data_IF_891266354527
#
_entry.id   IF_891266354527
#
_cell.length_a   1.000
_cell.length_b   1.000
_cell.length_c   1.000
_cell.angle_alpha   90.00
_cell.angle_beta   90.00
_cell.angle_gamma   90.00
#
_symmetry.space_group_name_H-M   'P 1'
#
loop_
_entity.id
_entity.type
_entity.pdbx_description
1 polymer ?
#
# COMPACT_ATOMS: atom_id res chain seq x y z
N UNK A 1 -26.32 24.85 15.82
CA UNK A 1 -24.70 24.86 15.62
C UNK A 1 -24.26 23.47 15.67
N UNK A 2 -24.22 22.69 14.18
CA UNK A 2 -23.72 20.82 14.55
C UNK A 2 -22.21 21.28 14.70
N UNK A 3 -21.33 21.32 15.59
CA UNK A 3 -19.60 20.67 15.58
C UNK A 3 -19.62 19.46 14.47
N UNK A 4 -19.08 19.50 13.37
CA UNK A 4 -18.71 18.97 12.82
C UNK A 4 -17.47 18.22 13.32
N UNK A 5 -17.35 16.93 14.28
CA UNK A 5 -16.28 16.46 14.63
C UNK A 5 -14.86 16.73 14.07
N UNK A 6 -13.13 17.40 14.45
CA UNK A 6 -12.20 17.48 13.53
C UNK A 6 -11.45 16.08 13.28
N UNK A 7 -11.93 15.14 13.84
CA UNK A 7 -11.51 13.64 13.68
C UNK A 7 -12.22 13.41 12.49
N UNK A 8 -13.78 13.30 12.29
CA UNK A 8 -13.68 12.58 10.54
C UNK A 8 -13.34 13.68 9.58
N UNK A 9 -13.10 14.78 9.54
CA UNK A 9 -12.35 15.70 8.97
C UNK A 9 -10.96 15.12 8.89
N UNK A 10 -9.80 14.87 9.48
CA UNK A 10 -8.96 14.18 9.46
C UNK A 10 -8.49 12.55 8.69
N UNK A 11 -9.48 11.91 9.34
CA UNK A 11 -9.85 10.87 8.59
C UNK A 11 -10.19 10.70 7.32
N UNK A 12 -10.95 11.27 6.59
CA UNK A 12 -11.51 11.44 5.61
C UNK A 12 -10.25 12.49 4.28
N UNK A 13 -9.57 12.95 5.12
CA UNK A 13 -8.21 13.61 4.58
C UNK A 13 -7.09 12.61 4.51
N UNK A 14 -6.89 12.06 5.55
CA UNK A 14 -6.07 10.85 5.21
C UNK A 14 -6.79 9.43 4.41
N UNK A 15 -8.14 9.15 3.94
CA UNK A 15 -8.10 8.26 3.12
C UNK A 15 -7.66 8.96 1.98
N UNK A 16 -8.04 10.18 1.57
CA UNK A 16 -7.47 11.08 0.05
C UNK A 16 -6.01 10.81 -0.14
N UNK A 17 -5.67 10.86 0.85
CA UNK A 17 -4.18 11.27 0.96
C UNK A 17 -3.21 9.74 0.39
N UNK A 18 -3.66 8.56 1.39
CA UNK A 18 -3.48 7.65 1.17
C UNK A 18 -3.84 6.84 -0.71
N UNK A 19 -5.30 7.17 -1.14
CA UNK A 19 -5.46 6.89 -2.34
C UNK A 19 -4.52 7.34 -3.45
N UNK A 20 -4.39 9.01 -3.03
CA UNK A 20 -3.42 9.60 -4.34
C UNK A 20 -2.00 9.14 -4.27
N UNK A 21 -1.74 8.60 -2.81
CA UNK A 21 0.09 8.02 -3.41
C UNK A 21 -0.56 6.84 -3.70
N UNK A 22 -1.18 6.09 -4.03
CA UNK A 22 -1.04 4.80 -4.39
C UNK A 22 -1.48 4.98 -6.11
N UNK A 23 -2.00 6.11 -6.63
CA UNK A 23 -2.35 6.12 -7.73
C UNK A 23 -1.06 7.20 -8.76
N UNK A 24 -0.59 7.58 -7.58
CA UNK A 24 0.57 8.45 -8.36
C UNK A 24 1.73 7.48 -8.05
N UNK A 25 1.85 6.46 -7.89
CA UNK A 25 3.00 5.56 -7.74
C UNK A 25 3.63 5.54 -6.79
N UNK A 26 3.66 6.32 -5.67
CA UNK A 26 4.82 6.42 -4.54
C UNK A 26 4.89 5.79 -3.63
N UNK A 27 3.58 3.91 -3.27
CA UNK A 27 3.56 3.25 -2.81
C UNK A 27 4.62 2.21 -3.41
N UNK A 28 5.31 2.15 -4.83
CA UNK A 28 5.82 0.87 -5.58
C UNK A 28 6.84 1.48 -5.40
N UNK A 29 7.93 0.80 -4.87
CA UNK A 29 9.20 0.56 -4.68
C UNK A 29 9.79 0.36 -6.24
N UNK A 30 9.26 0.11 -7.28
CA UNK A 30 9.84 -0.07 -8.34
C UNK A 30 9.94 1.20 -9.19
N UNK A 31 9.29 2.15 -8.89
CA UNK A 31 9.36 3.18 -9.40
C UNK A 31 10.54 4.47 -9.11
N UNK A 32 11.51 3.41 -7.88
CA UNK A 32 12.62 4.63 -7.17
C UNK A 32 13.91 4.22 -8.05
N UNK A 33 14.10 4.75 -9.37
CA UNK A 33 15.15 4.25 -9.98
C UNK A 33 16.23 4.82 -9.34
N UNK A 34 16.41 5.79 -8.26
CA UNK A 34 17.88 5.43 -7.68
C UNK A 34 17.88 4.67 -6.99
N UNK A 35 17.12 3.69 -6.56
CA UNK A 35 17.69 2.75 -5.76
C UNK A 35 17.91 1.29 -6.98
N UNK A 36 19.07 0.31 -6.20
CA UNK A 36 19.69 -0.77 -6.62
C UNK A 36 18.16 -1.57 -6.76
N UNK A 37 18.41 -2.91 -8.05
CA UNK A 37 17.07 -3.12 -8.45
C UNK A 37 16.83 -4.51 -7.59
N UNK A 38 17.88 -5.01 -6.22
CA UNK A 38 17.17 -5.49 -5.53
C UNK A 38 16.78 -5.15 -4.16
N UNK A 39 17.02 -4.47 -4.07
CA UNK A 39 16.01 -3.07 -2.99
C UNK A 39 14.92 -2.19 -3.40
N UNK A 40 14.55 -2.47 -4.75
CA UNK A 40 13.33 -2.22 -5.41
C UNK A 40 12.21 -3.39 -5.39
N UNK A 41 12.50 -4.97 -4.79
CA UNK A 41 11.77 -5.72 -4.58
C UNK A 41 10.64 -5.81 -3.97
N UNK A 42 9.58 -6.27 -3.70
CA UNK A 42 8.78 -6.36 -3.02
C UNK A 42 8.75 -6.24 -1.32
N UNK A 43 8.24 -5.52 -1.18
CA UNK A 43 8.57 -5.43 0.70
C UNK A 43 7.59 -6.55 1.38
N UNK A 44 6.81 -7.20 0.68
CA UNK A 44 6.35 -8.43 1.16
C UNK A 44 6.85 -9.84 0.86
N UNK A 45 6.86 -10.12 -0.09
CA UNK A 45 7.51 -11.65 -0.64
C UNK A 45 8.76 -11.27 -1.32
N UNK A 46 9.60 -10.25 -1.10
CA UNK A 46 10.55 -10.11 -2.03
C UNK A 46 11.43 -11.06 -3.13
N UNK A 47 10.40 -10.96 -3.87
CA UNK A 47 10.69 -12.03 -5.55
C UNK A 47 11.08 -10.81 -6.57
N UNK A 48 9.35 -10.33 -6.54
CA UNK A 48 9.68 -9.38 -7.93
C UNK A 48 10.08 -7.75 -7.29
N UNK A 49 9.70 -6.99 -8.33
CA UNK A 49 9.57 -5.40 -8.28
C UNK A 49 8.67 -5.71 -7.68
N UNK A 50 8.46 -3.80 -7.08
CA UNK A 50 7.59 -3.99 -6.16
C UNK A 50 6.79 -3.01 -6.67
N UNK A 51 5.37 -3.35 -7.69
CA UNK A 51 4.24 -2.60 -8.64
C UNK A 51 3.05 -2.65 -7.96
N UNK A 52 2.30 -1.87 -8.44
CA UNK A 52 0.46 -1.84 -8.20
C UNK A 52 -0.31 -3.11 -8.62
N UNK A 53 0.69 -3.98 -10.14
CA UNK A 53 0.13 -4.55 -10.71
C UNK A 53 0.36 -5.88 -10.19
N UNK A 54 1.91 -6.14 -9.32
CA UNK A 54 2.11 -7.54 -8.36
C UNK A 54 1.42 -7.64 -7.21
N UNK A 55 1.23 -6.53 -6.43
CA UNK A 55 0.82 -6.26 -4.91
C UNK A 55 -0.64 -7.47 -4.93
N UNK A 56 -1.55 -7.14 -5.99
CA UNK A 56 -2.65 -7.37 -5.32
C UNK A 56 -3.17 -8.70 -6.47
N UNK A 57 -2.14 -8.94 -7.48
CA UNK A 57 -1.83 -10.60 -8.42
C UNK A 57 -0.97 -11.57 -8.15
N UNK A 58 0.47 -10.83 -8.15
CA UNK A 58 1.60 -11.51 -8.15
C UNK A 58 2.31 -12.13 -6.92
N UNK A 59 1.37 -11.15 -5.39
CA UNK A 59 2.47 -11.37 -4.35
C UNK A 59 1.16 -12.38 -3.61
N UNK A 60 1.67 -13.95 -3.46
CA UNK A 60 1.13 -14.61 -2.61
C UNK A 60 0.91 -14.08 -1.58
N UNK A 61 1.55 -13.84 -0.65
CA UNK A 61 1.07 -12.98 0.46
C UNK A 61 -0.12 -12.12 1.00
N UNK A 62 -0.20 -11.59 0.05
CA UNK A 62 -1.39 -10.50 -0.31
C UNK A 62 -2.90 -11.47 -1.36
N UNK A 63 -2.27 -12.20 -1.88
CA UNK A 63 -3.57 -12.98 -2.85
C UNK A 63 -4.70 -13.62 -2.13
N UNK A 64 -4.83 -13.38 -1.61
CA UNK A 64 -6.38 -13.97 -0.79
C UNK A 64 -7.12 -12.88 -1.33
N UNK A 65 -6.98 -11.18 -1.49
CA UNK A 65 -7.55 -10.71 -2.37
C UNK A 65 -7.90 -10.96 -4.10
N UNK A 66 -8.93 -11.42 -4.59
CA UNK A 66 -9.08 -11.62 -5.91
C UNK A 66 -8.91 -10.18 -6.70
N UNK A 67 -8.96 -8.82 -5.68
CA UNK A 67 -8.80 -7.58 -6.81
C UNK A 67 -7.75 -7.72 -7.82
N UNK A 68 -8.24 -6.94 -8.51
CA UNK A 68 -7.40 -6.10 -9.76
C UNK A 68 -6.67 -4.48 -9.33
N UNK A 69 -5.46 -4.34 -10.28
CA UNK A 69 -4.88 -3.40 -9.46
C UNK A 69 -6.13 -2.10 -9.86
N UNK A 70 -7.11 -2.18 -11.31
CA UNK A 70 -7.78 -1.04 -11.80
C UNK A 70 -9.11 -0.85 -9.83
N UNK A 71 -9.50 -2.06 -9.74
CA UNK A 71 -10.13 -2.15 -8.49
C UNK A 71 -9.72 -1.41 -6.99
N UNK A 72 -8.88 -1.75 -6.87
CA UNK A 72 -7.86 -1.22 -5.42
C UNK A 72 -7.63 -0.08 -6.02
N UNK A 73 -7.39 0.89 -6.96
CA UNK A 73 -7.14 2.10 -7.00
C UNK A 73 -8.64 2.69 -7.50
N UNK A 74 -9.65 1.91 -7.66
CA UNK A 74 -10.85 2.83 -7.60
C UNK A 74 -11.63 4.19 -7.17
N UNK A 75 -12.16 5.10 -7.68
CA UNK A 75 -12.21 6.56 -6.92
C UNK A 75 -13.34 6.39 -5.85
N UNK A 76 -14.09 5.55 -5.59
CA UNK A 76 -14.88 5.50 -5.04
C UNK A 76 -14.69 5.07 -3.70
N UNK A 77 -13.37 4.77 -3.57
CA UNK A 77 -12.72 4.31 -2.33
C UNK A 77 -12.79 2.93 -1.62
N UNK A 78 -13.53 1.98 -2.68
CA UNK A 78 -13.30 0.62 -2.12
C UNK A 78 -12.15 -0.14 -2.25
N UNK A 79 -10.88 -0.04 -2.30
CA UNK A 79 -9.86 -0.38 -2.82
C UNK A 79 -9.45 0.29 -1.36
N UNK A 80 -9.86 1.26 -0.38
CA UNK A 80 -8.99 1.75 0.82
C UNK A 80 -8.51 0.33 2.10
N UNK A 81 -9.16 -0.29 2.05
CA UNK A 81 -9.20 -1.46 3.26
C UNK A 81 -7.85 -2.31 2.90
N UNK A 82 -7.89 -2.62 1.52
CA UNK A 82 -6.85 -3.03 0.57
C UNK A 82 -5.30 -2.64 1.10
N UNK A 83 -5.55 -1.14 0.11
CA UNK A 83 -4.39 -0.42 1.09
C UNK A 83 -3.97 -0.16 2.21
N UNK A 84 -4.85 0.13 3.02
CA UNK A 84 -4.54 -0.29 4.77
C UNK A 84 -3.69 -1.72 5.11
N UNK A 85 -4.33 -2.42 4.39
CA UNK A 85 -3.92 -4.00 5.16
C UNK A 85 -2.13 -4.42 4.20
N UNK A 86 -2.01 -3.68 3.06
CA UNK A 86 -0.61 -3.53 2.37
C UNK A 86 0.20 -2.73 3.22
N UNK A 87 0.10 -1.47 3.92
CA UNK A 87 0.79 -0.90 4.77
C UNK A 87 0.86 -1.88 6.07
N UNK A 88 0.00 -2.48 6.72
CA UNK A 88 -0.09 -3.14 8.17
C UNK A 88 0.80 -4.27 7.91
N UNK A 89 0.79 -5.31 6.64
CA UNK A 89 1.53 -6.25 6.49
C UNK A 89 3.30 -5.76 6.03
N UNK A 90 3.22 -4.89 5.53
CA UNK A 90 4.95 -4.11 5.38
C UNK A 90 5.47 -3.68 6.62
N UNK A 91 4.51 -3.06 7.60
CA UNK A 91 4.93 -2.59 8.85
C UNK A 91 5.30 -4.41 9.83
N UNK A 92 4.56 -5.32 9.51
CA UNK A 92 5.00 -6.68 10.33
C UNK A 92 5.92 -7.18 9.89
N UNK A 93 6.36 -6.99 8.46
CA UNK A 93 7.50 -7.55 7.70
C UNK A 93 8.70 -6.89 8.12
N UNK A 94 8.74 -5.45 8.04
CA UNK A 94 9.70 -4.65 8.67
C UNK A 94 10.40 -4.69 10.21
N UNK A 95 9.44 -5.04 11.02
CA UNK A 95 9.05 -5.62 12.38
C UNK A 95 9.76 -6.64 12.67
N UNK A 96 9.67 -7.55 11.74
CA UNK A 96 10.47 -8.74 12.27
C UNK A 96 11.85 -8.73 12.15
N UNK A 97 12.61 -7.61 11.35
CA UNK A 97 13.93 -7.14 11.19
C UNK A 97 14.69 -6.63 12.19
N UNK A 98 13.92 -6.40 13.65
CA UNK A 98 14.36 -5.30 14.38
C UNK A 98 14.76 -6.09 15.70
N UNK A 99 14.44 -7.13 15.21
CA UNK A 99 15.13 -7.78 17.07
C UNK A 99 16.82 -8.57 16.43
N UNK A 100 17.37 -8.02 16.62
CA UNK A 100 19.26 -8.11 16.70
C UNK A 100 20.03 -6.64 16.58
N UNK A 101 20.63 -5.77 17.46
CA UNK A 101 21.34 -5.73 17.96
C UNK A 101 21.53 -5.50 19.45
#
# INVERSE_FOLDING_TARGET
MKYQSTDTQREKYEKKRMMARFRCGNEEKENNFWMHETDRRCRICWREGETIEHMPKGCEELRESEESSEEVLNEDGRGVDWMKEVRKIRELRQGVGKQKE
#
